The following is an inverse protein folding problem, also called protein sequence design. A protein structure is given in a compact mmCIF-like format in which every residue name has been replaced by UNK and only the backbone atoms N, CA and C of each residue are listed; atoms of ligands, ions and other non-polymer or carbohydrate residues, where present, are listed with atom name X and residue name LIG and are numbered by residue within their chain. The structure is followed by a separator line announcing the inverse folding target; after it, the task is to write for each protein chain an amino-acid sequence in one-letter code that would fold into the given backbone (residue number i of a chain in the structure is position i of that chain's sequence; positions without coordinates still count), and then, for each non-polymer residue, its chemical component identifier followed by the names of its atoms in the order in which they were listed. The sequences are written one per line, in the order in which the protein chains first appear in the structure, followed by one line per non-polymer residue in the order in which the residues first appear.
data_IF_259298564698
#
_entry.id   IF_259298564698
#
_cell.length_a   1.000
_cell.length_b   1.000
_cell.length_c   1.000
_cell.angle_alpha   90.00
_cell.angle_beta   90.00
_cell.angle_gamma   90.00
#
_symmetry.space_group_name_H-M   'P 1'
#
loop_
_entity.id
_entity.type
_entity.pdbx_description
1 polymer ?
#
# COMPACT_ATOMS: atom_id res chain seq x y z
N UNK A 1 -54.20 50.93 23.03
CA UNK A 1 -53.29 50.47 21.87
C UNK A 1 -52.57 49.93 22.43
N UNK A 2 -51.94 48.57 22.03
CA UNK A 2 -50.71 47.50 21.45
C UNK A 2 -49.89 47.80 22.42
N UNK A 3 -48.69 46.82 23.12
CA UNK A 3 -48.60 45.07 23.09
C UNK A 3 -47.93 44.96 24.55
N UNK A 4 -48.10 43.91 25.34
CA UNK A 4 -47.22 43.31 25.79
C UNK A 4 -47.11 42.03 25.36
N UNK A 5 -46.24 41.42 25.24
CA UNK A 5 -46.10 39.89 25.05
C UNK A 5 -43.98 39.49 24.83
N UNK A 6 -43.84 38.24 25.84
CA UNK A 6 -43.21 37.49 25.80
C UNK A 6 -41.53 38.22 26.05
N UNK A 7 -41.10 37.63 27.36
CA UNK A 7 -39.73 37.33 27.15
C UNK A 7 -40.07 35.43 27.52
N UNK A 8 -38.84 35.08 26.97
CA UNK A 8 -39.06 33.72 26.43
C UNK A 8 -37.88 33.04 27.47
N UNK A 9 -38.43 32.65 28.43
CA UNK A 9 -37.37 31.95 29.60
C UNK A 9 -36.15 30.58 28.95
N UNK A 10 -35.21 31.32 28.42
CA UNK A 10 -34.28 30.11 28.28
C UNK A 10 -33.80 29.21 29.38
N UNK A 11 -34.23 27.89 29.82
CA UNK A 11 -33.55 26.56 29.90
C UNK A 11 -32.11 26.09 29.85
N UNK A 12 -31.44 26.45 31.31
CA UNK A 12 -29.81 26.01 31.22
C UNK A 12 -30.38 24.79 31.30
N UNK A 13 -29.81 24.10 30.43
CA UNK A 13 -29.15 22.45 30.70
C UNK A 13 -28.10 22.64 30.38
N UNK A 14 -27.59 21.68 32.07
CA UNK A 14 -26.47 21.13 32.35
C UNK A 14 -26.20 19.84 31.38
N UNK A 15 -25.55 20.51 30.34
CA UNK A 15 -24.96 19.27 29.42
C UNK A 15 -23.84 18.43 30.36
N UNK A 16 -23.96 17.10 30.97
CA UNK A 16 -23.17 16.39 31.55
C UNK A 16 -21.47 16.52 30.82
N UNK A 17 -20.27 16.63 31.10
CA UNK A 17 -19.16 16.27 30.69
C UNK A 17 -19.23 14.97 30.42
N UNK A 18 -19.06 14.47 28.96
CA UNK A 18 -18.88 13.84 28.58
C UNK A 18 -17.58 13.38 29.13
N UNK A 19 -17.39 11.90 29.84
CA UNK A 19 -15.95 11.47 30.09
C UNK A 19 -15.42 10.70 28.69
N UNK A 20 -13.68 11.49 28.77
CA UNK A 20 -13.41 11.32 28.34
C UNK A 20 -13.01 10.35 28.19
N UNK A 21 -13.10 9.05 27.83
CA UNK A 21 -12.14 7.25 28.03
C UNK A 21 -10.57 8.35 27.72
N UNK A 22 -10.08 8.30 29.04
CA UNK A 22 -8.52 7.97 28.38
C UNK A 22 -8.25 6.44 28.22
N UNK A 23 -7.64 6.67 26.67
CA UNK A 23 -6.73 5.64 27.00
C UNK A 23 -6.27 4.66 27.72
N UNK A 24 -6.24 3.39 27.72
CA UNK A 24 -5.15 2.99 29.17
C UNK A 24 -4.16 3.34 29.11
N UNK A 25 -3.50 3.93 29.97
CA UNK A 25 -2.47 4.27 30.40
C UNK A 25 -1.42 2.62 30.05
N UNK A 26 -0.36 2.64 29.59
CA UNK A 26 -0.09 1.20 28.72
C UNK A 26 0.78 0.35 30.23
N UNK A 27 1.07 -0.28 30.60
CA UNK A 27 1.84 -0.80 31.42
C UNK A 27 3.48 -1.10 31.77
N UNK A 28 3.61 -0.45 32.42
CA UNK A 28 5.56 0.25 31.90
C UNK A 28 5.84 -1.30 32.20
N UNK A 29 7.15 -1.71 31.06
CA UNK A 29 7.24 -2.71 30.80
C UNK A 29 7.80 -3.32 32.22
N UNK A 30 7.86 -4.57 32.98
CA UNK A 30 8.90 -4.56 34.31
C UNK A 30 9.84 -4.96 33.61
N UNK A 31 11.33 -4.89 34.63
CA UNK A 31 11.99 -5.06 33.94
C UNK A 31 13.05 -6.36 33.79
N UNK A 32 11.93 -7.53 33.58
CA UNK A 32 12.00 -9.08 33.41
C UNK A 32 11.95 -9.66 32.39
N UNK A 33 11.04 -8.31 31.55
CA UNK A 33 11.04 -9.21 29.99
C UNK A 33 11.50 -8.73 29.11
N UNK A 34 12.20 -9.66 28.11
CA UNK A 34 13.02 -9.31 26.89
C UNK A 34 12.85 -7.73 26.53
N UNK A 35 14.15 -6.95 27.06
CA UNK A 35 13.95 -5.44 26.56
C UNK A 35 13.65 -4.96 25.40
N UNK A 36 13.65 -6.26 24.19
CA UNK A 36 13.79 -6.05 23.19
C UNK A 36 12.28 -5.77 22.34
N UNK A 37 11.15 -6.38 23.20
CA UNK A 37 9.71 -6.48 22.99
C UNK A 37 9.09 -5.55 23.71
N UNK A 38 9.76 -4.64 24.48
CA UNK A 38 8.78 -3.44 25.52
C UNK A 38 8.64 -2.61 24.32
N UNK A 39 7.34 -2.01 24.29
CA UNK A 39 6.60 -1.13 23.70
C UNK A 39 5.78 -0.03 24.60
N UNK A 40 6.62 0.79 25.50
CA UNK A 40 5.80 1.25 26.67
C UNK A 40 5.25 2.53 26.53
N UNK A 41 4.59 2.94 25.08
CA UNK A 41 3.21 3.62 25.02
C UNK A 41 2.66 3.21 23.82
N UNK A 42 2.78 2.22 23.34
CA UNK A 42 2.01 1.04 22.76
C UNK A 42 2.07 1.59 21.38
N UNK A 43 2.92 2.34 20.58
CA UNK A 43 3.03 2.42 19.13
C UNK A 43 3.37 1.67 17.91
N UNK A 44 3.90 0.57 18.91
CA UNK A 44 4.09 -0.72 18.03
C UNK A 44 5.84 -0.49 17.69
N UNK A 45 6.47 0.41 18.03
CA UNK A 45 7.72 0.55 18.05
C UNK A 45 8.67 -0.17 18.99
N UNK A 46 9.51 -0.83 19.24
CA UNK A 46 9.73 -1.78 20.19
C UNK A 46 10.83 -0.11 21.34
N UNK A 47 11.15 0.20 22.49
CA UNK A 47 12.06 0.56 23.41
C UNK A 47 13.11 0.65 23.13
N UNK A 48 13.32 -0.15 22.50
CA UNK A 48 14.98 -0.61 22.03
C UNK A 48 15.59 0.51 20.48
N UNK A 49 14.67 0.05 19.85
CA UNK A 49 14.38 0.72 18.56
C UNK A 49 14.09 2.37 18.73
N UNK A 50 13.50 2.74 19.51
CA UNK A 50 12.98 4.26 20.07
C UNK A 50 14.35 4.97 20.39
N UNK A 51 14.79 4.45 21.16
CA UNK A 51 16.14 5.08 22.00
C UNK A 51 17.16 5.42 20.93
N UNK A 52 17.26 4.63 20.05
CA UNK A 52 18.33 4.41 18.25
C UNK A 52 17.45 6.05 18.12
N UNK A 53 16.43 6.16 17.67
CA UNK A 53 16.02 6.66 16.59
C UNK A 53 15.34 8.19 17.53
N UNK A 54 15.41 8.13 18.97
CA UNK A 54 14.39 9.18 19.39
C UNK A 54 14.90 9.59 19.94
N UNK A 55 16.04 8.59 21.16
CA UNK A 55 17.27 8.94 22.33
C UNK A 55 15.72 8.73 23.71
N UNK A 56 14.95 8.16 23.36
CA UNK A 56 13.48 7.84 24.94
C UNK A 56 13.23 6.77 24.17
N UNK A 57 12.59 5.87 25.48
CA UNK A 57 11.37 4.76 25.01
C UNK A 57 9.94 5.55 24.77
N UNK A 58 9.65 6.41 24.30
CA UNK A 58 7.84 6.57 23.84
C UNK A 58 8.16 7.93 22.99
N UNK A 59 9.27 8.00 21.96
CA UNK A 59 9.89 9.17 21.66
C UNK A 59 9.59 9.26 20.10
N UNK A 60 9.74 7.76 19.60
CA UNK A 60 9.71 7.32 18.03
C UNK A 60 8.20 7.86 17.88
N UNK A 61 7.91 8.49 16.53
CA UNK A 61 6.14 8.29 15.74
C UNK A 61 5.94 7.00 14.71
N UNK A 62 7.00 6.39 14.44
CA UNK A 62 7.11 5.51 13.26
C UNK A 62 7.46 5.88 12.12
N UNK A 63 7.74 7.41 11.98
CA UNK A 63 7.35 8.31 10.58
C UNK A 63 9.01 8.99 10.26
N UNK A 64 9.89 8.78 11.39
CA UNK A 64 11.28 9.05 10.98
C UNK A 64 11.75 8.63 9.91
N UNK A 65 12.66 9.72 9.34
CA UNK A 65 13.46 9.37 8.11
C UNK A 65 14.59 10.03 7.67
N UNK A 66 15.85 9.76 8.86
CA UNK A 66 16.50 10.55 9.04
C UNK A 66 17.78 11.39 8.05
N UNK A 67 17.57 10.06 6.68
CA UNK A 67 18.44 10.53 5.19
C UNK A 67 17.55 10.37 4.46
N UNK A 68 16.13 10.70 4.48
CA UNK A 68 14.93 11.02 3.39
C UNK A 68 15.26 9.87 2.18
N UNK A 69 15.26 8.46 2.68
CA UNK A 69 15.21 7.35 1.56
C UNK A 69 14.29 6.56 1.23
N UNK A 70 12.96 7.14 2.23
CA UNK A 70 11.80 6.82 2.22
C UNK A 70 11.78 5.02 2.79
N UNK A 71 13.13 4.72 3.46
CA UNK A 71 12.87 3.73 4.85
C UNK A 71 12.62 4.50 5.95
N UNK A 72 11.50 4.34 7.00
CA UNK A 72 11.85 4.62 8.14
C UNK A 72 12.87 4.25 8.97
N UNK A 73 12.85 4.98 9.94
CA UNK A 73 14.30 4.82 10.81
C UNK A 73 14.45 3.42 11.76
N UNK A 74 13.20 3.27 12.27
CA UNK A 74 12.25 1.75 12.84
C UNK A 74 12.89 0.66 12.10
N UNK A 75 12.62 0.80 11.19
CA UNK A 75 12.80 -0.07 9.96
C UNK A 75 14.24 -0.17 9.63
N UNK A 76 15.41 0.75 9.50
CA UNK A 76 16.68 0.32 9.27
C UNK A 76 17.05 0.36 10.54
N UNK A 77 16.84 0.79 11.84
CA UNK A 77 17.45 0.16 13.02
C UNK A 77 17.33 -1.56 13.16
N UNK A 78 15.72 -1.94 13.01
CA UNK A 78 15.43 -3.64 13.16
C UNK A 78 15.86 -4.31 11.84
N UNK A 79 16.47 -3.58 10.74
CA UNK A 79 17.21 -4.29 9.76
C UNK A 79 18.87 -4.37 9.71
N UNK A 80 19.71 -3.58 10.79
CA UNK A 80 20.58 -2.78 10.06
C UNK A 80 21.58 -2.52 11.63
N UNK A 81 20.63 -1.75 12.73
CA UNK A 81 20.86 -1.23 13.98
C UNK A 81 21.12 0.18 14.20
N UNK A 82 21.31 1.04 12.71
CA UNK A 82 21.26 2.52 12.75
C UNK A 82 20.16 3.10 11.99
N UNK A 83 19.80 4.39 12.35
CA UNK A 83 18.69 5.23 11.13
C UNK A 83 19.41 5.82 9.64
N UNK A 84 20.18 5.25 9.32
CA UNK A 84 20.64 5.47 8.40
C UNK A 84 21.64 4.44 7.46
N UNK A 85 21.03 3.15 7.77
CA UNK A 85 21.86 2.28 7.14
C UNK A 85 21.21 1.03 5.73
N UNK A 86 19.74 1.19 5.98
CA UNK A 86 19.09 0.45 4.58
C UNK A 86 19.26 1.59 3.42
N UNK A 87 18.75 0.93 2.67
CA UNK A 87 18.10 1.37 1.12
C UNK A 87 16.98 1.11 0.60
N UNK A 88 16.21 1.75 0.13
CA UNK A 88 14.91 0.74 -0.48
C UNK A 88 15.68 -0.11 -2.17
N UNK A 89 16.62 0.69 -2.67
CA UNK A 89 16.93 -0.15 -3.84
C UNK A 89 18.24 -1.04 -3.61
N UNK A 90 19.06 -1.36 -2.47
CA UNK A 90 19.68 -2.27 -1.86
C UNK A 90 19.27 -3.57 -2.73
N UNK A 91 19.73 -4.69 -3.30
CA UNK A 91 19.19 -5.81 -3.36
C UNK A 91 20.66 -6.68 -3.50
N UNK A 92 20.85 -7.72 -3.17
CA UNK A 92 22.23 -7.89 -3.10
C UNK A 92 21.97 -9.30 -3.54
N UNK A 93 21.27 -9.53 -4.13
CA UNK A 93 20.63 -10.93 -4.61
C UNK A 93 20.06 -10.95 -6.28
N UNK A 94 19.72 -9.73 -6.41
CA UNK A 94 19.16 -9.12 -8.15
C UNK A 94 17.89 -9.69 -8.34
N UNK A 95 16.66 -10.09 -7.68
CA UNK A 95 15.90 -10.61 -7.40
C UNK A 95 14.44 -9.60 -7.42
N UNK A 96 15.18 -8.51 -6.70
CA UNK A 96 13.98 -7.22 -6.49
C UNK A 96 13.12 -6.43 -5.42
N UNK A 97 13.85 -8.17 -4.59
CA UNK A 97 13.16 -7.59 -2.87
C UNK A 97 14.77 -7.02 -2.30
N UNK A 98 14.52 -6.01 -1.21
CA UNK A 98 15.36 -5.06 -0.94
C UNK A 98 16.08 -5.97 0.26
N UNK A 99 17.28 -5.44 0.60
CA UNK A 99 18.26 -6.47 1.49
C UNK A 99 17.85 -6.08 2.85
N UNK A 100 16.97 -5.11 3.58
CA UNK A 100 16.06 -4.16 4.23
C UNK A 100 15.16 -5.63 4.70
N UNK A 101 14.23 -5.48 3.38
CA UNK A 101 13.00 -6.42 4.01
C UNK A 101 13.47 -7.94 3.61
N UNK A 102 13.91 -8.17 3.50
CA UNK A 102 14.80 -9.39 3.68
C UNK A 102 15.35 -9.75 4.92
N UNK A 103 15.92 -9.03 5.59
CA UNK A 103 16.78 -9.04 6.92
C UNK A 103 15.64 -8.85 7.80
N UNK A 104 14.45 -7.85 7.54
CA UNK A 104 13.34 -7.97 8.64
C UNK A 104 12.54 -9.14 8.32
N UNK A 105 12.30 -9.90 7.15
CA UNK A 105 11.38 -11.06 7.30
C UNK A 105 11.96 -12.78 7.56
N UNK A 106 13.43 -12.87 7.52
CA UNK A 106 14.13 -13.99 7.75
C UNK A 106 15.97 -14.07 8.45
N UNK A 107 15.80 -12.63 8.55
CA UNK A 107 17.69 -12.22 9.64
C UNK A 107 18.48 -12.14 8.52
N UNK A 108 18.44 -12.38 6.88
CA UNK A 108 19.64 -12.48 5.92
C UNK A 108 19.16 -11.94 4.59
N UNK A 109 20.27 -11.58 4.17
CA UNK A 109 20.06 -11.01 2.58
C UNK A 109 19.84 -11.69 1.60
N UNK A 110 19.74 -13.23 1.95
CA UNK A 110 19.81 -13.77 1.02
C UNK A 110 18.83 -14.84 1.28
N UNK A 111 17.84 -15.00 2.05
CA UNK A 111 16.68 -15.23 1.99
C UNK A 111 15.55 -15.44 1.41
N UNK A 112 14.47 -15.88 0.48
CA UNK A 112 13.06 -15.34 0.22
C UNK A 112 13.24 -14.78 -0.85
N UNK A 113 14.11 -15.94 -2.17
CA UNK A 113 14.19 -15.37 -3.05
C UNK A 113 13.25 -15.38 -4.61
N UNK A 114 11.88 -15.65 -3.78
CA UNK A 114 10.90 -15.67 -4.75
C UNK A 114 9.64 -14.51 -4.49
N UNK A 115 8.84 -14.28 -5.50
CA UNK A 115 8.19 -13.12 -4.98
C UNK A 115 6.62 -14.20 -4.55
N UNK A 116 6.94 -15.00 -4.11
CA UNK A 116 5.57 -16.03 -3.40
C UNK A 116 4.70 -14.80 -2.62
N UNK A 117 3.53 -15.48 -3.32
CA UNK A 117 2.10 -14.84 -2.25
C UNK A 117 1.51 -16.01 -2.12
N UNK A 118 1.90 -15.96 -0.26
CA UNK A 118 1.39 -17.11 0.36
C UNK A 118 -0.46 -17.18 0.53
N UNK A 119 -1.39 -16.67 0.32
CA UNK A 119 -2.59 -16.20 0.16
C UNK A 119 -3.26 -15.95 -1.02
N UNK A 120 -2.57 -15.74 -2.21
CA UNK A 120 -3.03 -15.64 -3.46
C UNK A 120 -3.75 -14.10 -3.62
N UNK A 121 -3.64 -12.88 -2.96
CA UNK A 121 -4.14 -11.96 -3.02
C UNK A 121 -2.97 -10.76 -3.47
N UNK A 122 -2.13 -11.18 -4.36
CA UNK A 122 -1.27 -9.89 -4.92
C UNK A 122 -0.19 -9.69 -4.14
N UNK A 123 0.20 -9.80 -3.11
CA UNK A 123 0.36 -9.53 -1.69
C UNK A 123 1.93 -9.98 -2.00
N UNK A 124 3.48 -9.73 -2.26
CA UNK A 124 4.42 -11.10 -1.75
C UNK A 124 4.23 -11.10 -0.48
N UNK A 125 4.68 -12.32 0.09
CA UNK A 125 5.49 -12.90 1.63
C UNK A 125 5.94 -11.67 1.77
N UNK A 126 7.18 -11.49 1.60
CA UNK A 126 8.02 -10.53 1.95
C UNK A 126 7.81 -8.81 2.52
N UNK A 127 6.75 -8.81 1.50
CA UNK A 127 5.82 -7.61 1.41
C UNK A 127 4.83 -7.21 2.69
N UNK A 128 3.85 -8.43 2.53
CA UNK A 128 3.26 -8.60 4.17
C UNK A 128 3.81 -8.64 5.61
N UNK A 129 5.13 -8.95 5.67
CA UNK A 129 5.99 -8.61 6.82
C UNK A 129 6.13 -7.68 7.15
N UNK A 130 6.54 -6.76 6.17
CA UNK A 130 6.81 -5.23 5.90
C UNK A 130 5.74 -4.38 6.38
N UNK A 131 4.62 -4.56 5.77
CA UNK A 131 3.32 -4.46 5.91
C UNK A 131 2.38 -4.59 7.14
N UNK A 132 2.42 -5.54 7.76
CA UNK A 132 1.71 -6.04 8.91
C UNK A 132 2.34 -6.95 10.11
N UNK A 133 3.77 -6.99 9.53
CA UNK A 133 4.55 -8.25 10.16
C UNK A 133 4.20 -9.58 10.09
N UNK A 134 3.45 -10.08 9.41
CA UNK A 134 3.09 -11.48 9.05
C UNK A 134 3.06 -12.06 7.94
N UNK A 135 3.31 -13.19 7.29
CA UNK A 135 3.28 -13.83 5.55
C UNK A 135 2.34 -13.16 4.97
N UNK A 136 1.11 -12.87 5.98
CA UNK A 136 0.03 -13.05 4.69
C UNK A 136 -1.28 -12.39 5.03
N UNK A 137 -1.21 -11.13 5.83
CA UNK A 137 -1.63 -10.77 7.01
C UNK A 137 -1.95 -9.27 5.36
N UNK A 138 -1.46 -8.93 5.00
CA UNK A 138 -1.47 -7.44 3.89
C UNK A 138 -2.51 -8.19 3.39
N UNK A 139 -3.29 -7.40 2.74
CA UNK A 139 -4.15 -7.53 1.31
C UNK A 139 -4.11 -6.99 0.12
N UNK A 140 -3.35 -5.66 0.44
CA UNK A 140 -3.08 -4.52 -0.50
C UNK A 140 -3.76 -3.50 -0.67
N UNK A 141 -4.58 -3.46 0.28
CA UNK A 141 -5.46 -2.45 0.61
C UNK A 141 -5.34 -1.62 2.03
N UNK A 142 -4.25 -1.63 2.94
CA UNK A 142 -3.94 -1.26 3.61
C UNK A 142 -3.31 0.06 3.97
N UNK A 143 -4.12 1.35 4.75
CA UNK A 143 -3.67 2.67 4.35
C UNK A 143 -3.64 2.97 5.97
N UNK A 144 -2.89 2.80 6.64
CA UNK A 144 -2.51 3.40 7.72
C UNK A 144 -2.10 4.43 8.38
N UNK A 145 -2.12 4.90 7.67
CA UNK A 145 -1.78 6.77 7.81
C UNK A 145 -3.08 7.65 7.31
N UNK A 146 -3.65 6.71 6.17
CA UNK A 146 -5.17 7.47 5.96
C UNK A 146 -5.21 8.42 4.88
N UNK A 147 -3.86 8.67 4.53
CA UNK A 147 -3.26 9.22 3.24
C UNK A 147 -4.17 9.39 1.70
N UNK A 148 -5.11 8.09 2.04
CA UNK A 148 -5.45 7.50 0.57
C UNK A 148 -4.45 6.57 -0.38
N UNK A 149 -3.85 6.43 -0.33
CA UNK A 149 -2.87 5.45 -1.23
C UNK A 149 -2.11 4.15 -0.14
N UNK A 150 -2.71 3.14 -0.60
CA UNK A 150 -2.61 2.03 0.06
C UNK A 150 -0.81 1.71 0.10
N UNK A 151 -0.66 1.01 1.66
CA UNK A 151 1.23 0.87 1.95
C UNK A 151 1.80 -0.05 1.22
N UNK A 152 0.53 -0.81 0.53
CA UNK A 152 1.34 -1.58 -0.77
C UNK A 152 1.94 -1.24 -2.32
N UNK A 153 0.79 -0.31 -2.38
CA UNK A 153 1.16 1.00 -3.46
C UNK A 153 2.50 1.54 -3.00
N UNK A 154 2.53 2.17 -1.68
CA UNK A 154 3.78 3.34 -1.31
C UNK A 154 4.84 2.25 -1.21
N UNK A 155 5.31 1.22 -0.70
CA UNK A 155 6.17 -0.02 -0.95
C UNK A 155 6.47 -0.01 -2.25
N UNK A 156 5.61 -0.35 -3.41
CA UNK A 156 5.71 -1.10 -4.42
C UNK A 156 6.71 -0.02 -5.33
N UNK A 157 6.19 1.32 -4.82
CA UNK A 157 7.26 2.66 -5.51
C UNK A 157 8.42 2.67 -5.21
N UNK A 158 8.78 2.44 -3.90
CA UNK A 158 10.25 2.60 -3.35
C UNK A 158 11.26 1.23 -3.73
N UNK A 159 10.51 0.48 -3.56
CA UNK A 159 11.78 -1.06 -4.44
C UNK A 159 11.71 -0.99 -5.85
N UNK A 160 12.92 -1.54 -6.75
CA UNK A 160 12.91 -1.13 -7.63
C UNK A 160 12.05 -2.15 -8.43
N UNK A 161 10.88 -1.66 -9.64
CA UNK A 161 10.14 -2.53 -9.96
C UNK A 161 11.23 -3.73 -10.82
N UNK A 162 10.27 -4.84 -10.63
CA UNK A 162 10.84 -5.90 -11.60
C UNK A 162 10.46 -4.83 -13.08
N UNK A 163 11.04 -5.31 -14.19
CA UNK A 163 10.25 -4.89 -15.49
C UNK A 163 9.08 -5.62 -15.89
N UNK A 164 8.82 -6.26 -15.38
CA UNK A 164 7.44 -7.39 -15.73
C UNK A 164 6.06 -6.93 -14.61
N UNK A 165 5.49 -5.75 -14.66
CA UNK A 165 4.01 -6.15 -14.44
C UNK A 165 3.66 -7.00 -15.37
N UNK A 166 3.05 -8.12 -14.93
CA UNK A 166 2.62 -9.53 -14.96
C UNK A 166 2.75 -9.83 -16.24
N UNK A 167 3.81 -9.68 -17.23
CA UNK A 167 3.77 -10.49 -18.05
C UNK A 167 3.20 -11.18 -18.68
N UNK A 168 1.99 -11.82 -18.15
CA UNK A 168 1.13 -12.95 -18.73
C UNK A 168 0.04 -12.07 -18.60
N UNK A 169 -0.56 -10.88 -18.01
CA UNK A 169 -1.90 -9.80 -18.55
C UNK A 169 -1.67 -9.25 -19.69
N UNK A 170 -0.70 -8.23 -19.17
CA UNK A 170 -0.41 -7.39 -20.82
C UNK A 170 -0.69 -8.37 -21.94
N UNK A 171 0.22 -9.33 -22.20
CA UNK A 171 0.76 -10.30 -23.41
C UNK A 171 -0.79 -10.70 -23.68
N UNK A 172 -1.52 -10.88 -23.09
CA UNK A 172 -2.88 -11.65 -23.38
C UNK A 172 -3.85 -9.87 -23.60
N UNK A 173 -4.00 -9.60 -22.89
CA UNK A 173 -4.31 -8.28 -23.24
C UNK A 173 -4.01 -7.36 -24.78
N UNK A 174 -2.97 -7.54 -25.56
CA UNK A 174 -2.44 -7.10 -26.33
C UNK A 174 -2.71 -7.88 -27.59
N UNK A 175 -2.66 -9.55 -26.92
CA UNK A 175 -3.80 -10.56 -28.45
C UNK A 175 -4.64 -9.95 -28.50
N UNK A 176 -5.05 -9.92 -27.31
CA UNK A 176 -6.75 -9.78 -27.48
C UNK A 176 -7.28 -8.29 -27.70
N UNK A 177 -6.42 -7.14 -28.29
CA UNK A 177 -6.86 -6.04 -28.90
C UNK A 177 -6.08 -6.19 -30.17
N UNK A 178 -5.34 -6.97 -30.37
CA UNK A 178 -5.13 -7.07 -31.66
C UNK A 178 -6.12 -7.81 -32.53
N UNK A 179 -6.70 -8.93 -31.88
CA UNK A 179 -7.82 -10.29 -32.76
C UNK A 179 -8.97 -8.99 -32.72
N UNK A 180 -9.30 -8.28 -31.93
CA UNK A 180 -10.36 -8.03 -31.97
C UNK A 180 -10.15 -6.88 -32.83
N UNK A 181 -8.83 -5.50 -33.32
CA UNK A 181 -8.91 -4.91 -34.11
C UNK A 181 -8.54 -5.66 -35.53
N UNK A 182 -8.27 -6.43 -35.61
CA UNK A 182 -8.73 -7.75 -37.05
C UNK A 182 -9.96 -7.73 -37.47
N UNK A 183 -10.07 -8.48 -36.08
CA UNK A 183 -11.90 -8.70 -36.98
C UNK A 183 -12.80 -7.39 -37.20
N UNK A 184 -12.22 -6.50 -36.65
CA UNK A 184 -12.90 -5.17 -37.17
C UNK A 184 -12.60 -4.65 -38.25
N UNK A 185 -11.53 -4.77 -38.83
CA UNK A 185 -11.09 -4.41 -39.90
C UNK A 185 -11.42 -5.55 -40.96
N UNK A 186 -11.55 -6.77 -40.81
CA UNK A 186 -12.12 -7.53 -41.75
C UNK A 186 -13.52 -7.61 -42.20
N UNK A 187 -14.43 -7.20 -40.52
CA UNK A 187 -15.86 -6.90 -40.98
C UNK A 187 -16.15 -5.86 -41.55
N UNK A 188 -15.60 -4.56 -41.58
CA UNK A 188 -15.38 -3.66 -42.33
C UNK A 188 -14.88 -3.48 -43.63
N UNK A 189 -14.40 -4.13 -44.19
CA UNK A 189 -13.73 -4.56 -45.26
C UNK A 189 -14.85 -5.58 -45.86
N UNK A 190 -15.31 -6.15 -45.98
CA UNK A 190 -16.60 -6.83 -46.56
C UNK A 190 -17.55 -6.50 -46.10
N UNK A 191 -18.15 -5.55 -45.12
CA UNK A 191 -19.26 -4.65 -45.58
C UNK A 191 -19.41 -3.46 -46.30
N UNK A 192 -17.79 -3.24 -47.10
CA UNK A 192 -17.53 -2.06 -47.69
C UNK A 192 -17.41 -3.21 -48.94
N UNK A 193 -17.50 -3.94 -49.12
CA UNK A 193 -17.74 -4.61 -50.46
C UNK A 193 -18.78 -4.71 -50.78
N UNK A 194 -19.78 -5.55 -49.88
CA UNK A 194 -20.94 -5.85 -50.49
C UNK A 194 -21.73 -4.50 -50.60
N UNK A 195 -21.87 -3.38 -50.09
CA UNK A 195 -22.56 -1.81 -50.55
C UNK A 195 -21.82 -1.51 -51.46
N UNK A 196 -20.12 -1.92 -52.42
CA UNK A 196 -19.90 -1.31 -53.28
C UNK A 196 -20.69 -2.33 -54.69
N UNK A 197 -20.60 -3.55 -54.68
CA UNK A 197 -21.42 -4.76 -55.38
C UNK A 197 -22.81 -4.70 -55.29
N UNK A 198 -23.51 -4.17 -54.67
CA UNK A 198 -25.01 -3.50 -54.14
C UNK A 198 -25.21 -2.60 -55.18
N UNK A 199 -24.22 -1.35 -54.74
CA UNK A 199 -24.50 -0.04 -55.71
C UNK A 199 -23.73 -0.05 -57.38
N UNK A 200 -23.29 -1.17 -57.56
CA UNK A 200 -23.20 -1.62 -59.46
C UNK A 200 -24.11 -2.21 -59.80
N UNK A 201 -24.76 -3.31 -58.86
CA UNK A 201 -25.96 -3.75 -59.51
C UNK A 201 -27.28 -3.12 -59.54
N UNK A 202 -28.07 -2.26 -58.62
CA UNK A 202 -28.75 -1.19 -58.43
C UNK A 202 -28.26 -0.31 -59.49
N UNK A 203 -27.72 -0.11 -60.11
CA UNK A 203 -26.92 0.80 -61.50
C UNK A 203 -27.40 0.51 -62.19
N UNK A 204 -27.02 -1.19 -62.74
CA UNK A 204 -26.62 -1.94 -63.96
C UNK A 204 -28.62 -1.80 -63.84
N UNK A 205 -29.22 -2.05 -62.94
CA UNK A 205 -30.77 -2.41 -63.00
C UNK A 205 -31.73 -1.29 -63.51
N UNK A 206 -30.56 0.40 -63.33
CA UNK A 206 -32.02 1.04 -63.78
C UNK A 206 -31.73 1.26 -65.19
N UNK A 207 -31.20 0.69 -65.82
CA UNK A 207 -30.99 0.93 -67.39
C UNK A 207 -31.34 -0.04 -68.54
N UNK A 208 -32.34 -0.74 -67.91
CA UNK A 208 -33.03 -1.92 -68.84
C UNK A 208 -34.70 -1.18 -68.41
#
# INVERSE_FOLDING_TARGET
MLCASAVLALLTGLGAPAAASAAPAHEPCSAQSDVSSCDADGDTVPDTVERVVAGTATGATGREDADRDGVPDWTEVMACGTARCASPTKDSVGDGIPDYARVLTCGSVRCFTDNADTNGNGVPRWASVVICGTTGCATGHEDYDADGVSDAIQLAACVKPRGDLASTGQTIAIWLIIALAVGLILTGVLLARKRALFAAAVRSGGMA
#
